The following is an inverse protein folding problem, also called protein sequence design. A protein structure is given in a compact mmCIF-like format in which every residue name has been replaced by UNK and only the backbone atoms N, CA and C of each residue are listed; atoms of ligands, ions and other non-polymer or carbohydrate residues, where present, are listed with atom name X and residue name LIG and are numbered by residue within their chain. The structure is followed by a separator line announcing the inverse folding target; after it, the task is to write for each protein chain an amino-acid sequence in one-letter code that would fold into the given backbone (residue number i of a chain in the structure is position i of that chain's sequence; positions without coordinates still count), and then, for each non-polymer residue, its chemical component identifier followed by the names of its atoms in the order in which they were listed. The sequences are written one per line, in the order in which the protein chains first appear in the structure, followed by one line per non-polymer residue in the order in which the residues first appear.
data_IF_834706247663
#
_entry.id   IF_834706247663
#
_cell.length_a   1.000
_cell.length_b   1.000
_cell.length_c   1.000
_cell.angle_alpha   90.00
_cell.angle_beta   90.00
_cell.angle_gamma   90.00
#
_symmetry.space_group_name_H-M   'P 1'
#
loop_
_entity.id
_entity.type
_entity.pdbx_description
1 polymer ?
#
# COMPACT_ATOMS: atom_id res chain seq x y z
N UNK A 1 15.45 18.55 17.91
CA UNK A 1 16.48 17.80 16.95
C UNK A 1 16.10 17.27 15.79
N UNK A 2 16.89 17.56 14.60
CA UNK A 2 15.71 17.61 13.02
C UNK A 2 16.83 15.88 13.21
N UNK A 3 15.88 14.77 13.07
CA UNK A 3 17.00 13.58 12.50
C UNK A 3 16.10 13.35 10.64
N UNK A 4 17.90 12.58 10.22
CA UNK A 4 17.10 12.06 8.74
C UNK A 4 17.75 10.69 9.23
N UNK A 5 16.07 9.69 9.11
CA UNK A 5 16.85 8.16 9.53
C UNK A 5 17.30 7.28 7.82
N UNK A 6 17.81 6.64 7.76
CA UNK A 6 18.54 5.81 6.33
C UNK A 6 17.04 5.57 5.91
N UNK A 7 16.27 5.07 6.77
CA UNK A 7 14.87 4.17 6.15
C UNK A 7 13.52 5.30 6.97
N UNK A 8 12.58 5.33 5.50
CA UNK A 8 11.39 5.51 6.29
C UNK A 8 10.59 4.23 6.37
N UNK A 9 9.39 4.46 7.13
CA UNK A 9 8.34 3.01 7.37
C UNK A 9 7.12 3.63 7.23
N UNK A 10 6.22 2.91 6.24
CA UNK A 10 5.09 3.01 5.99
C UNK A 10 4.14 2.10 6.45
N UNK A 11 3.39 2.89 6.63
CA UNK A 11 2.11 2.36 7.00
C UNK A 11 0.45 2.18 5.90
N UNK A 12 0.10 0.48 5.57
CA UNK A 12 -0.65 0.53 4.56
C UNK A 12 -1.79 -0.55 5.33
N UNK A 13 -2.59 -0.23 4.86
CA UNK A 13 -4.04 -1.04 4.87
C UNK A 13 -4.31 -1.96 3.51
N UNK A 14 -4.55 -2.77 3.65
CA UNK A 14 -4.87 -4.14 2.49
C UNK A 14 -6.42 -4.01 3.03
N UNK A 15 -7.38 -3.70 2.05
CA UNK A 15 -8.48 -4.20 2.31
C UNK A 15 -9.05 -5.31 1.55
N UNK A 16 -9.38 -6.15 1.82
CA UNK A 16 -9.47 -7.62 1.10
C UNK A 16 -11.38 -8.12 1.11
N UNK A 17 -12.61 -7.47 0.16
CA UNK A 17 -13.77 -7.86 -0.01
C UNK A 17 -14.19 -9.55 -0.52
N UNK A 18 -13.80 -10.42 0.68
CA UNK A 18 -14.23 -11.52 0.51
C UNK A 18 -16.34 -11.45 0.47
N UNK A 19 -16.82 -11.02 0.75
CA UNK A 19 -17.80 -10.80 0.20
C UNK A 19 -18.29 -10.45 -1.02
N UNK A 20 -17.57 -10.05 -1.51
CA UNK A 20 -18.02 -9.79 -2.79
C UNK A 20 -17.25 -10.56 -4.19
N UNK A 21 -15.97 -10.92 -3.48
CA UNK A 21 -15.19 -12.14 -4.85
C UNK A 21 -14.85 -12.85 -3.38
N UNK A 22 -15.24 -14.12 -3.31
CA UNK A 22 -14.38 -15.07 -2.74
C UNK A 22 -13.04 -15.83 -2.63
N UNK A 23 -12.58 -15.38 -3.82
CA UNK A 23 -11.65 -15.91 -4.04
C UNK A 23 -10.51 -14.62 -3.36
N UNK A 24 -10.74 -13.78 -2.57
CA UNK A 24 -10.10 -12.90 -2.93
C UNK A 24 -8.99 -11.54 -3.13
N UNK A 25 -9.60 -12.02 -4.47
CA UNK A 25 -8.81 -11.10 -5.88
C UNK A 25 -8.97 -9.30 -6.20
N UNK A 26 -10.14 -9.61 -5.76
CA UNK A 26 -11.02 -7.96 -5.32
C UNK A 26 -9.71 -7.31 -3.94
N UNK A 27 -9.34 -6.64 -4.04
CA UNK A 27 -8.99 -5.80 -2.98
C UNK A 27 -7.86 -4.73 -3.31
N UNK A 28 -7.34 -3.91 -2.31
CA UNK A 28 -7.01 -2.44 -2.29
C UNK A 28 -6.22 -2.44 -1.29
N UNK A 29 -5.12 -1.57 -1.49
CA UNK A 29 -4.10 -1.51 -0.69
C UNK A 29 -3.58 0.04 -0.98
N UNK A 30 -4.02 0.27 0.20
CA UNK A 30 -3.72 2.16 0.64
C UNK A 30 -2.81 2.04 1.17
N UNK A 31 -1.61 3.54 1.44
CA UNK A 31 -0.68 4.24 2.36
C UNK A 31 -1.53 5.04 3.16
N UNK A 32 -1.17 4.63 4.33
CA UNK A 32 -1.93 6.25 5.62
C UNK A 32 -0.62 6.77 6.40
N UNK A 33 0.52 6.37 5.74
CA UNK A 33 1.41 7.08 6.11
C UNK A 33 2.89 6.88 6.33
N UNK A 34 3.67 7.42 6.39
CA UNK A 34 5.51 6.98 7.08
C UNK A 34 5.77 7.89 7.94
N UNK A 35 6.45 7.05 8.41
CA UNK A 35 7.28 7.11 10.10
C UNK A 35 8.92 7.09 9.86
N UNK A 36 9.65 7.73 10.62
CA UNK A 36 11.38 7.89 10.51
C UNK A 36 11.48 6.73 11.69
N UNK A 37 10.96 6.34 12.66
CA UNK A 37 11.32 4.95 13.54
C UNK A 37 10.15 3.85 12.85
N UNK A 38 11.03 2.24 13.13
CA UNK A 38 9.96 1.30 13.48
C UNK A 38 8.94 1.47 14.32
N UNK A 39 9.35 1.79 15.20
CA UNK A 39 8.83 2.12 16.70
C UNK A 39 7.57 2.94 16.46
N UNK A 40 7.87 4.31 16.09
CA UNK A 40 6.39 4.88 15.94
C UNK A 40 5.80 4.36 14.92
N UNK A 41 5.82 3.84 13.09
CA UNK A 41 5.50 3.15 12.55
C UNK A 41 4.42 1.90 13.25
N UNK A 42 4.79 1.04 14.16
CA UNK A 42 4.42 0.19 14.96
C UNK A 42 3.35 0.74 15.47
N UNK A 43 3.26 1.60 16.21
CA UNK A 43 2.51 2.38 17.40
C UNK A 43 1.31 3.01 16.72
N UNK A 44 1.98 3.51 15.02
CA UNK A 44 0.70 3.91 14.01
C UNK A 44 -0.01 2.60 13.48
N UNK A 45 0.84 1.79 13.57
CA UNK A 45 -0.11 0.43 12.78
C UNK A 45 -1.10 -0.20 13.69
N UNK A 46 -1.49 -0.26 15.55
CA UNK A 46 -1.67 -0.53 16.19
C UNK A 46 -2.74 -0.16 16.46
N UNK A 47 -3.18 1.49 15.72
CA UNK A 47 -4.05 2.81 16.02
C UNK A 47 -5.16 2.41 14.77
N UNK A 48 -4.68 2.22 13.78
CA UNK A 48 -5.03 2.22 12.28
C UNK A 48 -6.96 1.68 12.14
N UNK A 49 -7.10 1.23 12.60
CA UNK A 49 -8.85 0.20 12.75
C UNK A 49 -9.10 1.28 13.56
N UNK A 50 -9.32 1.78 14.87
CA UNK A 50 -9.59 2.09 16.18
C UNK A 50 -9.61 3.92 15.22
N UNK A 51 -8.97 4.63 14.64
CA UNK A 51 -9.18 5.89 13.96
C UNK A 51 -10.00 5.73 13.13
N UNK A 52 -10.44 4.69 12.02
CA UNK A 52 -11.65 4.02 11.31
C UNK A 52 -12.56 3.85 12.16
N UNK A 53 -12.58 4.04 13.38
CA UNK A 53 -13.94 3.85 14.59
C UNK A 53 -14.00 2.26 14.88
N UNK A 54 -13.24 1.44 14.14
CA UNK A 54 -13.68 -0.01 14.52
C UNK A 54 -13.37 -0.60 16.13
N UNK A 55 -13.70 -0.98 17.16
CA UNK A 55 -13.06 -1.76 17.55
C UNK A 55 -13.36 -3.40 17.78
N UNK A 56 -12.31 -4.10 18.93
CA UNK A 56 -12.29 -5.75 18.20
C UNK A 56 -13.30 -6.48 18.13
N UNK A 57 -14.32 -5.90 18.87
CA UNK A 57 -15.71 -6.79 18.86
C UNK A 57 -16.80 -6.18 17.82
N UNK A 58 -16.24 -5.39 16.59
CA UNK A 58 -17.04 -5.63 15.23
C UNK A 58 -16.31 -6.63 14.44
N UNK A 59 -15.17 -7.78 14.92
CA UNK A 59 -14.73 -8.41 14.45
C UNK A 59 -15.24 -9.72 14.37
N UNK A 60 -15.02 -10.94 13.24
CA UNK A 60 -14.99 -12.26 13.50
C UNK A 60 -13.71 -12.94 14.25
N UNK A 61 -12.92 -12.25 13.44
CA UNK A 61 -11.28 -12.08 14.05
C UNK A 61 -10.95 -11.08 13.98
N UNK A 62 -9.82 -11.41 15.24
CA UNK A 62 -8.81 -10.11 15.25
C UNK A 62 -7.74 -10.18 15.76
N UNK A 63 -6.48 -10.38 15.53
CA UNK A 63 -5.35 -10.29 15.42
C UNK A 63 -4.35 -9.37 15.47
N UNK A 64 -3.99 -9.30 16.57
CA UNK A 64 -2.56 -8.13 17.01
C UNK A 64 -1.04 -8.94 16.76
N UNK A 65 0.20 -8.48 16.08
CA UNK A 65 1.23 -9.40 15.77
C UNK A 65 1.86 -8.77 17.59
N UNK A 66 1.77 -7.86 18.07
CA UNK A 66 2.61 -7.47 19.24
C UNK A 66 2.44 -8.79 20.33
N UNK A 67 0.73 -9.07 20.33
CA UNK A 67 -0.07 -9.52 21.66
C UNK A 67 0.19 -11.51 20.97
N UNK A 68 0.28 -11.34 19.61
CA UNK A 68 -0.03 -13.08 19.15
C UNK A 68 0.77 -13.97 19.81
N UNK A 69 -0.05 -15.04 19.98
CA UNK A 69 0.70 -16.68 21.13
C UNK A 69 0.53 -17.18 19.62
N UNK A 70 2.18 -17.97 19.28
CA UNK A 70 2.17 -19.14 18.32
C UNK A 70 2.33 -18.52 16.41
N UNK A 71 2.52 -19.01 15.88
CA UNK A 71 3.08 -18.43 14.52
C UNK A 71 2.03 -17.85 13.72
N UNK A 72 2.84 -16.32 14.01
CA UNK A 72 2.14 -15.29 12.94
C UNK A 72 1.74 -15.61 11.36
N UNK A 73 0.27 -16.00 10.78
CA UNK A 73 0.23 -16.59 9.60
C UNK A 73 -0.42 -15.29 8.62
N UNK A 74 -0.21 -14.23 8.95
CA UNK A 74 -1.39 -13.60 8.52
C UNK A 74 -0.08 -13.06 7.22
N UNK A 75 0.77 -13.07 6.96
CA UNK A 75 2.37 -12.39 6.23
C UNK A 75 3.20 -11.59 7.10
N UNK A 76 4.34 -11.37 6.12
CA UNK A 76 5.23 -10.37 6.99
C UNK A 76 4.90 -9.25 6.62
N UNK A 77 5.42 -8.46 8.09
CA UNK A 77 5.16 -6.80 7.70
C UNK A 77 3.76 -7.00 8.43
N UNK A 78 2.72 -7.55 8.28
CA UNK A 78 1.58 -7.59 8.84
C UNK A 78 1.47 -7.18 10.23
N UNK A 79 0.86 -6.49 10.87
CA UNK A 79 0.94 -5.82 12.35
C UNK A 79 -0.23 -6.06 12.95
N UNK A 80 -1.52 -6.28 12.56
CA UNK A 80 -2.72 -6.07 12.42
C UNK A 80 -3.53 -6.93 11.44
N UNK A 81 -4.35 -8.00 11.69
CA UNK A 81 -5.34 -9.07 10.95
C UNK A 81 -6.62 -8.42 11.85
N UNK A 82 -7.51 -8.22 10.70
CA UNK A 82 -9.20 -7.97 10.95
C UNK A 82 -10.23 -8.83 9.91
N UNK A 83 -11.05 -9.47 10.32
CA UNK A 83 -12.05 -10.19 9.26
C UNK A 83 -13.26 -9.52 10.04
N UNK A 84 -14.33 -8.71 9.29
CA UNK A 84 -15.44 -8.49 9.39
C UNK A 84 -16.46 -9.90 9.46
N UNK A 85 -17.65 -9.82 10.43
CA UNK A 85 -18.95 -11.11 10.00
C UNK A 85 -19.58 -10.64 9.01
N UNK A 86 -19.26 -10.07 8.06
CA UNK A 86 -19.55 -10.20 6.66
C UNK A 86 -18.77 -10.76 5.73
N UNK A 87 -17.26 -10.88 5.68
CA UNK A 87 -16.13 -11.81 5.39
C UNK A 87 -15.31 -10.15 5.02
N UNK A 88 -15.21 -8.97 4.82
CA UNK A 88 -14.03 -7.92 4.79
C UNK A 88 -13.31 -8.37 5.54
N UNK A 89 -12.17 -7.85 5.14
CA UNK A 89 -10.49 -8.38 5.55
C UNK A 89 -9.61 -6.96 5.53
N UNK A 90 -9.01 -6.82 6.62
CA UNK A 90 -7.99 -5.45 6.80
C UNK A 90 -6.67 -6.31 7.35
N UNK A 91 -5.86 -5.74 6.36
CA UNK A 91 -4.56 -6.29 6.89
C UNK A 91 -3.97 -5.06 7.34
N UNK A 92 -3.31 -4.60 8.04
CA UNK A 92 -2.59 -3.55 8.20
C UNK A 92 -1.08 -3.64 8.68
N UNK A 93 -0.09 -3.17 7.62
CA UNK A 93 0.86 -3.86 6.91
C UNK A 93 2.15 -2.72 7.42
N UNK A 94 3.15 -3.05 7.55
CA UNK A 94 4.68 -1.91 7.52
C UNK A 94 5.63 -2.31 6.19
N UNK A 95 5.80 -1.46 5.22
CA UNK A 95 7.26 -1.68 4.57
C UNK A 95 8.14 -0.42 4.48
N UNK A 96 9.40 -0.79 4.90
CA UNK A 96 10.64 -0.05 4.78
C UNK A 96 11.25 0.32 3.45
N UNK A 97 11.56 1.70 3.18
CA UNK A 97 12.42 1.88 2.00
C UNK A 97 13.43 2.67 2.29
N UNK A 98 14.44 2.83 1.62
CA UNK A 98 15.24 3.88 1.83
C UNK A 98 14.82 5.60 1.83
N UNK A 99 15.66 6.46 2.46
CA UNK A 99 15.27 7.45 2.99
C UNK A 99 15.98 8.42 1.84
N UNK A 100 16.21 8.32 -0.02
CA UNK A 100 16.93 8.75 -0.90
C UNK A 100 16.63 9.99 -1.20
N UNK A 101 15.36 10.77 -0.76
CA UNK A 101 14.86 12.47 -0.76
C UNK A 101 15.09 13.35 0.32
N UNK A 102 15.60 12.05 1.84
CA UNK A 102 16.40 12.90 2.44
C UNK A 102 15.72 13.47 3.95
N UNK A 103 14.47 13.19 3.81
CA UNK A 103 13.24 13.56 4.55
C UNK A 103 13.92 13.95 5.98
N UNK A 104 13.45 14.70 6.48
CA UNK A 104 13.51 14.89 8.12
C UNK A 104 12.37 14.45 9.13
N UNK A 105 12.70 14.44 9.79
CA UNK A 105 11.77 13.79 10.90
C UNK A 105 11.51 14.46 12.48
N UNK A 106 10.19 14.20 12.70
CA UNK A 106 10.06 15.24 14.19
C UNK A 106 10.46 14.25 15.20
N UNK A 107 10.54 15.18 16.16
CA UNK A 107 10.68 13.87 17.58
C UNK A 107 9.73 12.68 17.90
N UNK A 108 8.24 12.55 17.37
CA UNK A 108 6.89 11.96 17.53
C UNK A 108 7.02 10.64 16.16
N UNK A 109 8.32 10.92 15.57
CA UNK A 109 8.48 10.12 14.31
C UNK A 109 7.08 10.70 12.91
N UNK A 110 7.27 11.47 13.02
CA UNK A 110 6.33 11.94 11.89
C UNK A 110 7.24 12.91 10.47
N UNK A 111 6.93 12.61 9.74
CA UNK A 111 7.34 12.99 8.36
C UNK A 111 7.12 14.51 8.29
N UNK A 112 8.64 15.88 8.94
CA UNK A 112 8.17 17.14 8.70
C UNK A 112 8.40 17.70 6.55
N UNK A 113 6.55 18.47 6.81
CA UNK A 113 6.42 18.52 5.38
C UNK A 113 6.65 19.65 5.11
N UNK A 114 7.26 20.13 3.96
CA UNK A 114 7.78 21.89 3.69
C UNK A 114 6.10 22.46 3.49
N UNK A 115 5.89 23.86 4.23
CA UNK A 115 5.04 24.47 3.35
C UNK A 115 4.13 24.38 2.31
N UNK A 116 3.42 24.06 2.14
CA UNK A 116 2.26 23.79 1.07
C UNK A 116 2.05 22.59 0.61
N UNK A 117 2.74 21.92 1.22
CA UNK A 117 2.64 19.92 1.14
C UNK A 117 1.98 19.64 2.31
N UNK A 118 0.86 18.41 2.04
CA UNK A 118 0.32 18.27 3.06
C UNK A 118 -0.13 16.72 2.72
N UNK A 119 0.84 16.42 1.77
CA UNK A 119 0.85 14.91 1.97
C UNK A 119 1.84 14.42 0.82
N UNK A 120 2.50 13.29 1.07
CA UNK A 120 3.34 12.71 0.39
C UNK A 120 2.66 11.56 -0.79
N UNK A 121 3.27 11.36 -2.32
CA UNK A 121 3.22 10.79 -2.77
C UNK A 121 3.87 9.86 -2.90
N UNK A 122 3.33 8.49 -3.06
CA UNK A 122 3.70 7.24 -3.03
C UNK A 122 3.86 6.81 -4.23
N UNK A 123 4.59 5.67 -5.31
CA UNK A 123 4.74 4.85 -6.05
C UNK A 123 4.46 3.32 -5.64
N UNK A 124 3.55 2.65 -6.17
CA UNK A 124 3.07 1.15 -5.44
C UNK A 124 3.27 0.09 -6.91
N UNK A 125 4.31 -0.74 -6.88
CA UNK A 125 4.51 -1.78 -7.68
C UNK A 125 3.41 -3.06 -6.93
N UNK A 126 2.01 -3.51 -7.71
CA UNK A 126 1.65 -4.76 -7.38
C UNK A 126 1.59 -5.89 -8.53
N UNK A 127 2.35 -6.82 -7.75
CA UNK A 127 2.90 -7.78 -8.70
C UNK A 127 1.61 -9.37 -8.65
N UNK A 128 1.14 -9.69 -9.46
CA UNK A 128 -0.24 -10.93 -9.31
C UNK A 128 0.86 -11.94 -10.13
N UNK A 129 0.91 -13.11 -10.02
CA UNK A 129 1.09 -14.53 -10.08
C UNK A 129 -0.14 -15.23 -10.75
N UNK A 130 -0.56 -14.99 -12.00
CA UNK A 130 -1.13 -16.08 -12.09
C UNK A 130 -1.35 -17.53 -12.53
N UNK A 131 0.60 -17.58 -12.63
CA UNK A 131 0.57 -18.98 -13.03
C UNK A 131 0.64 -20.04 -11.81
N UNK A 132 1.14 -19.10 -10.71
CA UNK A 132 0.76 -19.72 -9.19
C UNK A 132 -0.51 -19.88 -8.47
N UNK A 133 -1.00 -18.19 -8.85
CA UNK A 133 -2.38 -18.33 -8.08
C UNK A 133 -3.74 -17.69 -9.41
N UNK A 134 -4.17 -18.91 -9.97
CA UNK A 134 -5.00 -18.40 -10.85
C UNK A 134 -6.36 -17.91 -10.96
N UNK A 135 -6.62 -17.99 -9.11
CA UNK A 135 -7.25 -16.64 -8.40
C UNK A 135 -6.99 -15.49 -8.77
N UNK A 136 -5.65 -15.07 -8.24
CA UNK A 136 -5.23 -13.67 -8.10
C UNK A 136 -5.03 -12.71 -7.09
N UNK A 137 -5.56 -13.86 -5.91
CA UNK A 137 -5.55 -13.68 -4.63
C UNK A 137 -4.35 -13.50 -4.06
N UNK A 138 -3.23 -13.80 -4.51
CA UNK A 138 -1.73 -14.12 -3.74
C UNK A 138 -0.97 -12.73 -4.70
N UNK A 139 -1.39 -11.44 -4.15
CA UNK A 139 -1.12 -10.22 -4.99
C UNK A 139 0.31 -9.72 -3.45
N UNK A 140 1.51 -9.44 -4.14
CA UNK A 140 2.16 -8.69 -3.43
C UNK A 140 2.76 -7.25 -3.69
N UNK A 141 2.13 -6.31 -3.27
CA UNK A 141 2.56 -4.93 -2.81
C UNK A 141 3.60 -3.90 -2.58
N UNK A 142 4.12 -3.00 -3.22
CA UNK A 142 5.82 -2.65 -2.57
C UNK A 142 5.53 -1.19 -3.04
N UNK A 143 5.82 -0.54 -2.17
CA UNK A 143 6.88 1.07 -2.48
C UNK A 143 8.21 1.03 -2.97
N UNK A 144 7.88 1.54 -4.30
CA UNK A 144 9.04 1.80 -4.82
C UNK A 144 9.61 2.97 -4.75
N UNK A 145 8.34 3.99 -4.22
CA UNK A 145 8.93 5.16 -4.13
C UNK A 145 8.40 6.32 -3.32
N UNK A 146 8.78 7.12 -2.71
CA UNK A 146 7.97 8.54 -1.70
C UNK A 146 8.95 9.67 -2.16
N UNK A 147 8.03 10.54 -2.71
CA UNK A 147 8.20 12.18 -3.40
C UNK A 147 7.34 13.09 -2.70
N UNK A 148 7.60 14.13 -2.54
CA UNK A 148 6.64 15.24 -2.34
C UNK A 148 5.99 15.58 -3.15
N UNK A 149 6.61 15.92 -4.59
CA UNK A 149 5.58 16.20 -5.77
C UNK A 149 4.82 15.22 -6.79
N UNK A 150 3.64 15.24 -7.04
CA UNK A 150 2.99 14.22 -7.75
C UNK A 150 3.61 14.20 -9.30
N UNK A 151 3.89 15.40 -9.79
CA UNK A 151 4.94 15.63 -10.98
C UNK A 151 6.11 14.30 -10.61
N UNK A 152 6.50 14.70 -9.84
CA UNK A 152 7.65 13.96 -10.00
C UNK A 152 7.61 12.41 -9.33
N UNK A 153 6.51 12.23 -8.89
CA UNK A 153 5.97 10.53 -8.61
C UNK A 153 5.84 9.86 -9.90
N UNK A 154 4.72 10.56 -10.55
CA UNK A 154 4.76 10.14 -12.22
C UNK A 154 5.38 10.15 -12.98
N UNK A 155 6.63 10.88 -13.21
CA UNK A 155 7.88 10.76 -13.85
C UNK A 155 8.99 9.60 -13.24
N UNK A 156 8.93 9.46 -12.29
CA UNK A 156 9.49 8.48 -11.90
C UNK A 156 8.38 7.04 -12.27
N UNK A 157 7.65 7.42 -11.05
CA UNK A 157 6.75 5.81 -12.28
C UNK A 157 6.68 5.67 -13.74
N UNK A 158 6.61 6.71 -13.94
CA UNK A 158 6.71 6.27 -15.81
C UNK A 158 7.99 5.56 -16.21
N UNK A 159 9.10 5.80 -15.13
CA UNK A 159 10.39 5.23 -15.44
C UNK A 159 10.63 3.89 -15.07
N UNK A 160 9.75 3.65 -14.08
CA UNK A 160 10.08 2.46 -13.05
C UNK A 160 10.49 1.12 -13.56
N UNK A 161 9.53 1.15 -14.94
CA UNK A 161 9.65 -0.41 -15.93
C UNK A 161 10.38 0.06 -16.84
N UNK A 162 11.29 -0.63 -17.44
CA UNK A 162 11.56 -0.89 -19.02
C UNK A 162 10.60 -1.66 -20.01
N UNK A 163 10.27 -0.94 -20.36
CA UNK A 163 8.83 -1.51 -21.65
C UNK A 163 9.50 -2.97 -21.98
N UNK A 164 11.04 -2.71 -22.82
CA UNK A 164 11.60 -3.74 -23.75
C UNK A 164 12.29 -5.06 -22.81
N UNK A 165 11.39 -4.91 -21.78
CA UNK A 165 11.84 -6.29 -20.18
C UNK A 165 10.24 -7.31 -20.37
N UNK A 166 9.52 -6.65 -21.24
CA UNK A 166 8.14 -7.15 -20.81
C UNK A 166 7.28 -7.61 -22.56
N UNK A 167 6.61 -8.78 -22.01
CA UNK A 167 6.06 -9.56 -23.20
C UNK A 167 4.72 -8.33 -23.90
N UNK A 168 4.14 -7.64 -22.69
CA UNK A 168 3.17 -7.07 -23.17
C UNK A 168 3.30 -5.56 -22.16
N UNK A 169 2.88 -4.24 -22.42
CA UNK A 169 3.10 -3.23 -21.86
C UNK A 169 2.28 -2.32 -22.49
N UNK A 170 1.16 -1.38 -21.32
CA UNK A 170 0.47 -0.76 -21.69
C UNK A 170 0.93 0.19 -20.42
N UNK A 171 -0.07 1.10 -21.12
CA UNK A 171 -0.30 2.85 -20.61
C UNK A 171 -1.51 3.35 -20.88
N UNK A 172 -1.72 3.99 -19.95
CA UNK A 172 -3.40 4.84 -19.86
C UNK A 172 -3.93 5.86 -21.68
N UNK A 173 -2.20 6.20 -21.59
CA UNK A 173 -2.14 7.42 -22.94
C UNK A 173 -2.04 6.64 -24.42
N UNK A 174 -1.53 5.04 -24.19
CA UNK A 174 -1.76 3.92 -25.19
C UNK A 174 -3.22 3.33 -25.44
N UNK A 175 -4.05 3.68 -24.62
CA UNK A 175 -5.25 3.34 -24.68
C UNK A 175 -6.25 4.16 -25.06
N UNK A 176 -6.97 4.30 -26.24
CA UNK A 176 -7.91 5.05 -26.51
C UNK A 176 -9.07 5.61 -25.63
N UNK A 177 -8.74 5.76 -24.33
CA UNK A 177 -9.68 6.07 -23.29
C UNK A 177 -10.36 4.57 -22.74
N UNK A 178 -9.87 3.64 -23.26
CA UNK A 178 -10.52 2.40 -22.64
C UNK A 178 -9.43 2.14 -21.23
N UNK A 179 -9.24 2.73 -20.20
CA UNK A 179 -8.02 2.34 -19.24
C UNK A 179 -8.89 1.47 -17.93
N UNK A 180 -8.94 0.38 -17.94
CA UNK A 180 -9.50 -1.00 -17.17
C UNK A 180 -9.10 -0.82 -15.77
N UNK A 181 -7.59 -0.66 -15.36
CA UNK A 181 -6.92 -0.93 -14.08
C UNK A 181 -7.33 0.37 -12.90
N UNK A 182 -7.85 1.51 -13.46
CA UNK A 182 -8.24 2.77 -12.58
C UNK A 182 -7.60 3.77 -12.51
N UNK A 183 -7.57 4.59 -12.09
CA UNK A 183 -7.07 6.21 -12.71
C UNK A 183 -5.72 6.90 -12.17
N UNK A 184 -5.51 5.82 -10.87
CA UNK A 184 -4.28 5.92 -10.50
C UNK A 184 -3.01 5.23 -10.85
N UNK A 185 -3.64 4.13 -12.14
CA UNK A 185 -2.61 3.38 -12.73
C UNK A 185 -2.06 3.65 -13.81
N UNK A 186 -0.64 3.62 -13.56
CA UNK A 186 0.31 4.60 -14.84
C UNK A 186 0.21 3.67 -16.09
N UNK A 187 0.73 1.99 -15.51
CA UNK A 187 1.53 1.31 -16.37
C UNK A 187 0.63 -0.34 -15.49
N UNK A 188 0.78 -0.92 -16.94
CA UNK A 188 0.35 -2.47 -16.74
C UNK A 188 0.99 -2.97 -17.96
N UNK A 189 2.47 -4.32 -17.10
CA UNK A 189 2.65 -5.17 -18.06
C UNK A 189 2.79 -6.17 -17.35
N UNK A 190 3.01 -7.41 -18.65
CA UNK A 190 3.15 -8.43 -18.82
C UNK A 190 4.61 -9.28 -18.87
N UNK A 191 5.25 -9.97 -17.91
CA UNK A 191 6.67 -10.56 -18.01
C UNK A 191 5.95 -11.58 -18.90
N UNK A 192 7.48 -11.93 -19.35
CA UNK A 192 7.19 -13.31 -20.61
C UNK A 192 6.95 -14.57 -19.39
N UNK A 193 7.16 -14.82 -18.73
CA UNK A 193 7.01 -15.52 -17.06
C UNK A 193 5.67 -15.14 -16.98
N UNK A 194 4.57 -14.49 -17.52
CA UNK A 194 3.66 -14.28 -17.09
C UNK A 194 2.97 -13.71 -15.88
N UNK A 195 4.03 -12.46 -15.09
CA UNK A 195 4.01 -12.20 -14.14
C UNK A 195 2.97 -11.01 -14.08
N UNK A 196 2.15 -10.75 -14.02
CA UNK A 196 1.55 -9.49 -14.22
C UNK A 196 1.73 -7.89 -13.24
N UNK A 197 2.17 -7.02 -13.54
CA UNK A 197 2.84 -6.28 -13.05
C UNK A 197 1.89 -4.73 -12.99
N UNK A 198 1.06 -3.66 -12.07
CA UNK A 198 0.27 -2.88 -11.91
C UNK A 198 1.68 -1.98 -11.13
N UNK A 199 1.58 -0.85 -11.79
CA UNK A 199 2.30 0.63 -11.27
C UNK A 199 1.13 1.68 -10.87
N UNK A 200 1.02 2.26 -9.98
CA UNK A 200 0.10 2.98 -9.20
C UNK A 200 0.66 4.27 -8.72
N UNK A 201 0.34 5.56 -9.04
CA UNK A 201 0.59 6.87 -8.02
C UNK A 201 -0.07 6.78 -6.94
N UNK A 202 0.01 6.91 -6.04
CA UNK A 202 -0.62 7.36 -4.33
C UNK A 202 -0.56 8.21 -4.00
N UNK A 203 -1.55 9.36 -3.68
CA UNK A 203 -1.73 9.81 -1.97
C UNK A 203 -1.66 9.38 -0.87
N UNK A 204 -1.26 9.92 0.17
CA UNK A 204 -1.61 9.25 1.69
C UNK A 204 -3.13 9.79 1.81
N UNK A 205 -3.65 8.28 1.28
CA UNK A 205 -5.30 8.17 1.55
C UNK A 205 -5.99 9.21 3.13
N UNK A 206 -6.72 10.12 3.29
CA UNK A 206 -7.52 10.07 4.39
C UNK A 206 -8.11 9.47 4.31
N UNK A 207 -7.97 8.57 5.38
CA UNK A 207 -8.45 7.19 6.03
C UNK A 207 -10.00 7.54 6.46
N UNK A 208 -10.62 8.72 6.84
CA UNK A 208 -12.33 8.93 6.64
C UNK A 208 -13.14 9.33 5.40
N UNK A 209 -12.71 9.60 4.81
CA UNK A 209 -12.64 10.15 3.66
C UNK A 209 -12.59 8.62 2.35
N UNK A 210 -11.70 8.02 2.55
CA UNK A 210 -11.78 6.82 1.24
C UNK A 210 -12.87 5.61 1.62
N UNK A 211 -12.97 5.49 3.19
CA UNK A 211 -14.03 4.20 3.48
C UNK A 211 -15.41 4.46 3.98
N UNK A 212 -15.57 6.24 3.70
CA UNK A 212 -17.05 6.50 3.63
C UNK A 212 -17.35 6.41 2.21
N UNK A 213 -17.05 6.10 1.49
CA UNK A 213 -16.98 6.42 -0.54
C UNK A 213 -16.60 5.12 -0.87
N UNK A 214 -16.65 3.67 0.02
CA UNK A 214 -16.42 2.69 -0.97
C UNK A 214 -17.71 1.53 0.25
#
# INVERSE_FOLDING_TARGET
MEIRPELLYHVLITVIDYDKDPSGAQRSTYVLGTRGSLESAKSSAYRVLNTLRYTPGDFAEYAVHSSHQGTWRYGEGVMVYARTPAGRTFLISLQATPNDDQFVVQYDGSIMLPKGISSLQYILQTTIDYNKDRSGAQQETQIEGTFLHRSEALAAARNLLDPLDFEDFETPEKMDGEWPYGDNVVAHAISESGLNLFVAVQTTSCIEGTFNGL
#
